data_IF_704361865710
#
_entry.id   IF_704361865710
#
_cell.length_a   1.000
_cell.length_b   1.000
_cell.length_c   1.000
_cell.angle_alpha   90.00
_cell.angle_beta   90.00
_cell.angle_gamma   90.00
#
_symmetry.space_group_name_H-M   'P 1'
#
loop_
_entity.id
_entity.type
_entity.pdbx_description
1 polymer ?
#
# COMPACT_ATOMS: atom_id res chain seq x y z
N UNK A 1 8.59 9.92 -8.89
CA UNK A 1 8.95 9.41 -7.77
C UNK A 1 10.03 9.91 -6.94
N UNK A 2 11.11 10.39 -7.20
CA UNK A 2 12.21 10.72 -7.14
C UNK A 2 12.66 12.15 -6.00
N UNK A 3 11.24 12.52 -6.53
CA UNK A 3 11.67 14.13 -5.63
C UNK A 3 9.99 14.11 -5.03
N UNK A 4 9.64 12.75 -4.48
CA UNK A 4 8.49 12.92 -3.66
C UNK A 4 8.18 13.21 -2.26
N UNK A 5 7.90 13.51 -0.87
CA UNK A 5 8.14 13.61 0.46
C UNK A 5 8.12 12.43 0.77
N UNK A 6 7.71 11.17 0.33
CA UNK A 6 7.24 9.82 0.89
C UNK A 6 7.15 9.35 -0.08
N UNK A 7 7.95 7.68 -0.04
CA UNK A 7 7.46 6.54 -0.99
C UNK A 7 6.93 5.58 -0.03
N UNK A 8 5.57 5.32 -0.66
CA UNK A 8 4.57 4.16 0.45
C UNK A 8 4.40 3.32 -0.45
N UNK A 9 4.41 1.86 0.35
CA UNK A 9 4.08 0.55 -0.42
C UNK A 9 2.59 0.31 -0.29
N UNK A 10 1.98 -0.01 -0.95
CA UNK A 10 0.58 -0.97 -0.46
C UNK A 10 0.86 -1.90 -0.79
N UNK A 11 -0.01 -2.46 0.80
CA UNK A 11 0.57 -4.10 0.55
C UNK A 11 -0.59 -4.74 1.65
N UNK A 12 -1.18 -5.87 2.20
CA UNK A 12 -2.36 -6.33 2.64
C UNK A 12 -1.51 -7.87 3.28
N UNK A 13 -1.63 -8.79 4.00
CA UNK A 13 -1.87 -9.91 4.40
C UNK A 13 -2.83 -10.42 3.95
N UNK A 14 -2.49 -11.60 3.08
CA UNK A 14 -3.08 -12.16 2.30
C UNK A 14 -4.13 -14.04 3.04
N UNK A 15 -3.68 -13.69 4.77
CA UNK A 15 -4.41 -14.27 5.50
C UNK A 15 -5.05 -13.96 6.67
N UNK A 16 -5.43 -14.39 7.46
CA UNK A 16 -6.06 -13.43 8.91
C UNK A 16 -6.57 -14.00 9.86
N UNK A 17 -6.45 -14.22 11.10
CA UNK A 17 -6.85 -15.29 12.53
C UNK A 17 -8.36 -14.33 12.76
N UNK A 18 -9.42 -14.65 12.18
CA UNK A 18 -10.88 -14.20 12.80
C UNK A 18 -10.93 -13.81 14.57
N UNK A 19 -11.61 -12.54 14.84
CA UNK A 19 -11.99 -12.81 16.29
C UNK A 19 -12.78 -14.29 16.89
N UNK A 20 -11.78 -14.86 17.91
CA UNK A 20 -11.92 -15.71 18.40
C UNK A 20 -11.62 -17.37 17.76
N UNK A 21 -11.03 -17.12 16.64
CA UNK A 21 -10.44 -18.09 16.14
C UNK A 21 -9.46 -18.09 16.84
N UNK A 22 -8.09 -19.47 16.17
CA UNK A 22 -7.15 -19.69 16.31
C UNK A 22 -5.94 -20.40 15.20
N UNK A 23 -6.91 -20.51 14.35
CA UNK A 23 -6.05 -20.95 13.45
C UNK A 23 -6.17 -19.20 11.89
N UNK A 24 -5.30 -19.69 11.47
CA UNK A 24 -5.00 -18.59 9.92
C UNK A 24 -6.39 -18.90 8.66
N UNK A 25 -7.08 -18.51 8.22
CA UNK A 25 -7.64 -18.16 7.25
C UNK A 25 -7.21 -17.33 6.26
N UNK A 26 -7.83 -18.29 4.68
CA UNK A 26 -7.47 -16.87 4.21
C UNK A 26 -8.50 -15.72 3.85
N UNK A 27 -7.43 -14.47 3.70
CA UNK A 27 -8.69 -13.56 3.66
C UNK A 27 -8.77 -12.96 2.54
N UNK A 28 -10.06 -13.79 1.53
CA UNK A 28 -10.40 -13.43 0.72
C UNK A 28 -10.41 -12.35 -0.32
N UNK A 29 -10.94 -11.09 0.53
CA UNK A 29 -11.26 -9.82 -0.38
C UNK A 29 -9.81 -8.79 0.12
N UNK A 30 -8.93 -9.16 0.58
CA UNK A 30 -7.91 -8.64 1.06
C UNK A 30 -7.26 -7.48 -0.07
N UNK A 31 -6.98 -7.92 -1.08
CA UNK A 31 -6.98 -6.72 -2.42
C UNK A 31 -7.96 -5.99 -2.37
N UNK A 32 -9.40 -6.26 -2.61
CA UNK A 32 -10.70 -5.28 -2.48
C UNK A 32 -10.60 -3.98 -1.46
N UNK A 33 -10.34 -4.75 0.17
CA UNK A 33 -10.39 -3.69 1.12
C UNK A 33 -8.93 -3.10 1.18
N UNK A 34 -8.28 -3.54 1.04
CA UNK A 34 -6.64 -2.34 0.60
C UNK A 34 -6.90 -1.56 -0.46
N UNK A 35 -7.56 -1.83 -1.74
CA UNK A 35 -7.54 -0.93 -2.42
C UNK A 35 -8.76 0.06 -2.54
N UNK A 36 -9.64 -0.09 -1.51
CA UNK A 36 -10.69 1.08 -0.69
C UNK A 36 -9.95 2.00 0.68
N UNK A 37 -8.55 1.01 1.07
CA UNK A 37 -8.19 1.90 1.69
C UNK A 37 -7.18 2.83 1.09
N UNK A 38 -6.43 2.20 0.31
CA UNK A 38 -5.64 3.24 -0.80
C UNK A 38 -6.45 4.52 -1.10
N UNK A 39 -7.60 4.26 -1.44
CA UNK A 39 -8.34 5.38 -2.62
C UNK A 39 -8.75 6.32 -0.98
N UNK A 40 -9.13 6.12 0.47
CA UNK A 40 -9.48 6.80 1.52
C UNK A 40 -7.98 7.88 1.71
N UNK A 41 -7.08 6.72 1.76
CA UNK A 41 -5.76 7.62 2.03
C UNK A 41 -5.04 8.82 0.87
N UNK A 42 -5.45 8.37 -0.44
CA UNK A 42 -5.57 9.13 -1.30
C UNK A 42 -6.72 10.25 -1.32
N UNK A 43 -7.58 10.30 -1.26
CA UNK A 43 -9.06 11.22 -0.45
C UNK A 43 -8.31 11.97 1.37
N UNK A 44 -7.91 11.71 2.04
CA UNK A 44 -7.60 12.42 2.92
C UNK A 44 -6.21 13.27 2.32
N UNK A 45 -5.44 12.65 1.74
CA UNK A 45 -4.09 13.41 1.15
C UNK A 45 -4.70 14.92 0.39
N UNK A 46 -5.48 14.73 -0.22
CA UNK A 46 -5.98 15.96 -1.35
C UNK A 46 -6.63 16.95 -0.48
N UNK A 47 -7.49 16.25 1.08
CA UNK A 47 -8.09 16.97 1.30
C UNK A 47 -7.19 17.56 2.73
N UNK A 48 -5.94 16.84 2.77
CA UNK A 48 -4.63 17.92 3.89
C UNK A 48 -4.04 18.78 2.63
N UNK A 49 -4.00 18.77 1.50
CA UNK A 49 -3.08 19.57 0.71
C UNK A 49 -2.05 18.86 0.45
N UNK A 50 -2.09 17.64 0.24
CA UNK A 50 -1.27 17.00 -0.33
C UNK A 50 -1.31 15.78 -1.87
N UNK A 51 -0.79 15.67 -2.64
CA UNK A 51 -0.81 14.99 -3.81
C UNK A 51 -0.37 13.80 -3.31
N UNK A 52 -0.67 12.48 -4.39
CA UNK A 52 -0.68 11.30 -4.24
C UNK A 52 -0.78 10.56 -5.35
N UNK A 53 0.31 9.31 -5.83
CA UNK A 53 0.32 9.33 -7.08
C UNK A 53 0.48 7.59 -7.01
N UNK A 54 -0.26 6.97 -7.21
CA UNK A 54 -0.16 5.61 -7.38
C UNK A 54 0.19 4.59 -8.76
N UNK A 55 1.59 4.09 -8.19
CA UNK A 55 1.98 3.42 -9.17
C UNK A 55 1.84 1.73 -9.38
N UNK A 56 2.35 1.00 -10.90
CA UNK A 56 2.11 -0.17 -10.31
C UNK A 56 3.80 -1.10 -11.03
N UNK A 57 4.48 0.14 -11.79
CA UNK A 57 5.92 -0.38 -12.49
C UNK A 57 6.91 -0.32 -11.35
N UNK A 58 6.70 -1.08 -10.38
CA UNK A 58 7.88 -1.06 -9.35
C UNK A 58 8.32 -2.87 -9.52
N UNK A 59 9.66 -2.96 -9.18
CA UNK A 59 10.27 -4.31 -9.10
C UNK A 59 9.46 -4.95 -7.31
N UNK A 60 8.33 -5.81 -7.34
CA UNK A 60 7.61 -6.35 -5.75
C UNK A 60 8.72 -7.03 -5.34
N UNK A 61 9.64 -7.88 -5.93
CA UNK A 61 10.44 -9.17 -5.54
C UNK A 61 11.65 -8.25 -4.93
N UNK A 62 12.50 -7.22 -5.20
CA UNK A 62 13.68 -6.63 -4.67
C UNK A 62 12.60 -5.50 -4.01
N UNK A 63 11.80 -4.95 -3.90
CA UNK A 63 10.83 -4.17 -2.60
C UNK A 63 10.30 -4.76 -1.38
N UNK A 64 10.09 -6.25 -1.86
CA UNK A 64 10.02 -7.45 -0.67
C UNK A 64 11.24 -7.86 0.04
N UNK A 65 12.38 -7.73 -0.61
CA UNK A 65 13.60 -8.23 -0.07
C UNK A 65 14.19 -7.29 0.80
N UNK A 66 13.71 -5.82 0.33
CA UNK A 66 14.79 -4.45 0.76
C UNK A 66 14.14 -3.95 2.06
N UNK A 67 13.19 -3.88 2.03
CA UNK A 67 11.78 -3.66 3.03
C UNK A 67 11.78 -4.62 3.62
N UNK A 68 12.40 -5.74 3.52
CA UNK A 68 11.94 -7.07 4.37
C UNK A 68 10.46 -7.59 4.91
N UNK A 69 9.60 -7.00 3.91
CA UNK A 69 8.42 -7.88 4.17
C UNK A 69 8.60 -8.90 3.96
N UNK A 70 7.78 -9.34 5.08
CA UNK A 70 7.20 -11.30 5.31
C UNK A 70 6.81 -11.55 3.97
N UNK A 71 6.77 -12.90 4.23
CA UNK A 71 5.68 -14.15 3.42
C UNK A 71 4.00 -13.73 3.87
N UNK A 72 3.23 -14.19 3.16
CA UNK A 72 1.78 -14.28 3.25
C UNK A 72 1.30 -12.48 3.10
N UNK A 73 2.23 -11.31 2.80
CA UNK A 73 1.78 -10.31 2.37
C UNK A 73 1.91 -10.33 0.59
N UNK A 74 0.60 -9.58 -0.07
CA UNK A 74 0.81 -9.01 -1.27
C UNK A 74 1.07 -7.65 -1.41
N UNK A 75 1.93 -7.39 -2.53
CA UNK A 75 2.44 -5.76 -2.65
C UNK A 75 1.71 -5.72 -3.68
N UNK A 76 1.05 -3.95 -3.98
CA UNK A 76 -0.53 -3.90 -4.63
C UNK A 76 0.29 -2.71 -5.71
N UNK A 77 0.62 -1.97 -4.91
CA UNK A 77 1.44 -0.67 -5.40
C UNK A 77 2.49 0.30 -4.82
N UNK A 78 3.34 0.79 -5.41
CA UNK A 78 3.70 1.94 -4.80
C UNK A 78 3.02 3.59 -5.19
N UNK A 79 3.10 4.32 -3.77
CA UNK A 79 2.68 5.53 -3.56
C UNK A 79 4.10 6.79 -3.44
N UNK A 80 3.76 7.52 -4.38
CA UNK A 80 4.60 9.27 -4.31
C UNK A 80 3.68 9.90 -3.37
N UNK A 81 4.11 10.09 -2.29
CA UNK A 81 3.67 11.28 -1.43
C UNK A 81 4.26 12.65 -1.56
N UNK A 82 3.82 13.76 -1.90
CA UNK A 82 4.27 15.03 -1.97
C UNK A 82 3.77 16.60 -1.93
N UNK A 83 4.26 17.25 -2.38
CA UNK A 83 3.42 18.75 -2.71
C UNK A 83 3.68 19.01 -4.00
N UNK A 84 2.78 19.52 -4.57
CA UNK A 84 3.00 19.82 -5.80
C UNK A 84 4.66 20.67 -6.18
N UNK A 85 5.35 20.52 -7.26
CA UNK A 85 6.44 20.82 -7.19
C UNK A 85 6.02 22.50 -8.42
N UNK A 86 7.28 23.05 -8.44
CA UNK A 86 6.73 24.67 -9.47
C UNK A 86 7.56 23.87 -10.64
N UNK A 87 6.80 24.32 -11.41
CA UNK A 87 6.77 24.42 -13.06
C UNK A 87 8.34 25.01 -13.60
#
# INVERSE_FOLDING_TARGET
AQHASALVIIASKTDFIAPGATEETPALWHTFDTGSAWGHLALQASLSGWHTHGMAGFDQELTRKELKIPQGYALHAAVAVGKLGDK
#
